data_IF_573745495551
#
_entry.id   IF_573745495551
#
_cell.length_a   1.000
_cell.length_b   1.000
_cell.length_c   1.000
_cell.angle_alpha   90.00
_cell.angle_beta   90.00
_cell.angle_gamma   90.00
#
_symmetry.space_group_name_H-M   'P 1'
#
loop_
_entity.id
_entity.type
_entity.pdbx_description
1 polymer ?
#
# COMPACT_ATOMS: atom_id res chain seq x y z
N UNK A 1 19.37 -7.34 -4.13
CA UNK A 1 18.77 -6.30 -3.86
C UNK A 1 19.58 -4.96 -3.35
N UNK A 2 20.17 -4.88 -2.51
CA UNK A 2 21.01 -3.99 -1.40
C UNK A 2 22.44 -3.80 -2.33
N UNK A 3 22.76 -4.29 -3.05
CA UNK A 3 23.64 -3.84 -3.63
C UNK A 3 23.29 -2.91 -4.79
N UNK A 4 22.57 -3.58 -5.58
CA UNK A 4 21.90 -2.34 -6.51
C UNK A 4 21.30 -1.09 -5.91
N UNK A 5 20.76 -1.23 -4.84
CA UNK A 5 20.30 0.03 -4.32
C UNK A 5 21.34 1.17 -4.23
N UNK A 6 22.64 0.32 -3.30
CA UNK A 6 23.72 1.29 -3.07
C UNK A 6 24.25 1.70 -4.42
N UNK A 7 24.42 0.89 -5.69
CA UNK A 7 25.36 0.99 -6.67
C UNK A 7 24.18 2.35 -7.26
N UNK A 8 22.97 2.56 -7.33
CA UNK A 8 21.99 3.27 -7.79
C UNK A 8 22.36 4.72 -6.80
N UNK A 9 22.16 4.64 -5.50
CA UNK A 9 22.60 6.02 -4.77
C UNK A 9 23.98 6.21 -4.59
N UNK A 10 25.12 5.49 -4.79
CA UNK A 10 26.59 6.19 -5.64
C UNK A 10 26.39 6.90 -7.03
N UNK A 11 25.47 6.66 -7.39
CA UNK A 11 25.17 7.00 -9.13
C UNK A 11 24.27 8.31 -8.81
N UNK A 12 23.91 8.76 -7.55
CA UNK A 12 22.92 9.90 -7.82
C UNK A 12 21.94 9.80 -8.10
N UNK A 13 21.40 8.51 -8.57
CA UNK A 13 19.76 8.14 -8.80
C UNK A 13 18.83 8.54 -7.93
N UNK A 14 17.83 8.53 -8.03
CA UNK A 14 16.62 8.49 -6.93
C UNK A 14 15.71 7.42 -7.00
N UNK A 15 15.15 6.64 -5.94
CA UNK A 15 15.05 5.03 -5.77
C UNK A 15 13.97 5.15 -5.32
N UNK A 16 12.92 4.41 -6.44
CA UNK A 16 11.32 3.83 -6.10
C UNK A 16 11.45 2.81 -5.53
N UNK A 17 10.73 2.75 -4.67
CA UNK A 17 10.56 1.35 -3.73
C UNK A 17 9.05 0.91 -4.06
N UNK A 18 8.53 0.12 -5.18
CA UNK A 18 7.25 -0.63 -5.00
C UNK A 18 7.13 -1.80 -4.52
N UNK A 19 6.34 -2.20 -3.46
CA UNK A 19 6.18 -3.18 -2.86
C UNK A 19 5.10 -3.56 -1.62
N UNK A 20 5.00 -4.81 -1.41
CA UNK A 20 3.87 -5.23 -0.78
C UNK A 20 4.28 -6.36 -0.19
N UNK A 21 4.21 -6.85 1.06
CA UNK A 21 4.17 -7.74 2.33
C UNK A 21 6.14 -7.91 2.17
N UNK A 22 5.95 -7.80 3.05
CA UNK A 22 8.16 -7.87 3.47
C UNK A 22 8.13 -9.32 4.61
N UNK A 23 8.66 -10.29 4.36
CA UNK A 23 8.84 -11.65 5.28
C UNK A 23 9.84 -11.14 5.83
N UNK A 24 10.61 -10.19 5.41
CA UNK A 24 12.36 -10.09 6.59
C UNK A 24 11.78 -8.29 6.69
N UNK A 25 11.20 -8.01 7.85
CA UNK A 25 11.51 -6.63 8.12
C UNK A 25 12.58 -5.76 8.57
N UNK A 26 13.47 -7.03 8.94
CA UNK A 26 14.89 -6.12 9.63
C UNK A 26 15.32 -5.73 8.19
N UNK A 27 15.27 -6.43 6.60
CA UNK A 27 16.21 -6.14 5.68
C UNK A 27 15.17 -4.85 5.15
N UNK A 28 13.92 -4.73 5.21
CA UNK A 28 13.25 -3.47 4.72
C UNK A 28 14.10 -2.50 5.88
N UNK A 29 13.90 -2.21 7.15
CA UNK A 29 14.58 -1.26 8.14
C UNK A 29 16.31 -1.23 7.40
N UNK A 30 17.11 -2.29 6.84
CA UNK A 30 18.80 -2.35 6.27
C UNK A 30 18.87 -1.48 5.03
N UNK A 31 17.25 -1.99 4.20
CA UNK A 31 16.96 -0.54 3.25
C UNK A 31 16.72 0.60 3.20
N UNK A 32 15.60 0.83 3.62
CA UNK A 32 14.66 2.20 3.99
C UNK A 32 15.67 3.46 3.87
N UNK A 33 16.62 3.40 4.62
CA UNK A 33 17.61 4.53 4.66
C UNK A 33 18.12 4.82 2.88
N UNK A 34 18.25 4.59 2.39
CA UNK A 34 19.00 4.37 1.30
C UNK A 34 17.21 4.26 0.07
N UNK A 35 16.26 4.48 0.11
CA UNK A 35 14.93 4.79 -0.69
C UNK A 35 14.58 6.15 -0.77
N UNK A 36 14.15 6.60 -1.60
CA UNK A 36 13.82 8.03 -1.43
C UNK A 36 12.67 8.20 -1.63
N UNK A 37 11.49 7.25 -2.43
CA UNK A 37 10.77 7.62 -2.19
C UNK A 37 9.91 5.82 -2.24
N UNK A 38 8.65 5.43 -1.55
CA UNK A 38 7.93 4.40 -1.46
C UNK A 38 6.44 4.04 -1.82
N UNK A 39 5.93 3.40 -2.21
CA UNK A 39 4.50 2.43 -2.53
C UNK A 39 4.35 1.61 -1.61
N UNK A 40 3.85 1.24 -0.85
CA UNK A 40 3.21 -0.24 -0.10
C UNK A 40 1.76 -0.34 -0.72
N UNK A 41 1.82 -1.66 -0.85
CA UNK A 41 0.53 -1.99 -1.60
C UNK A 41 -0.23 -2.31 -0.02
N UNK A 42 -1.31 -2.24 0.26
CA UNK A 42 -2.25 -2.83 1.10
C UNK A 42 -3.50 -3.61 0.54
N UNK A 43 -3.49 -4.85 0.91
CA UNK A 43 -4.47 -5.77 0.16
C UNK A 43 -6.17 -5.40 0.85
N UNK A 44 -6.88 -5.22 -0.46
CA UNK A 44 -8.06 -5.28 0.42
C UNK A 44 -8.51 -6.65 0.59
N UNK A 45 -9.66 -7.03 1.00
CA UNK A 45 -9.96 -8.22 1.62
C UNK A 45 -10.39 -9.03 0.47
N UNK A 46 -10.98 -8.37 -0.57
CA UNK A 46 -11.56 -8.99 -1.97
C UNK A 46 -10.30 -9.43 -2.69
N UNK A 47 -9.17 -9.19 -2.37
CA UNK A 47 -8.61 -9.69 -2.95
C UNK A 47 -7.49 -11.27 -2.88
N UNK A 48 -8.65 -11.53 -1.47
CA UNK A 48 -8.56 -13.25 -1.27
C UNK A 48 -6.64 -13.60 -1.11
N UNK A 49 -5.72 -12.66 -0.58
CA UNK A 49 -4.28 -12.88 -0.46
C UNK A 49 -3.62 -13.61 1.00
N UNK A 50 -4.96 -13.90 1.46
CA UNK A 50 -4.92 -14.61 2.96
C UNK A 50 -6.23 -14.74 3.42
N UNK A 51 -6.16 -16.00 4.50
CA UNK A 51 -6.94 -16.22 5.57
C UNK A 51 -7.16 -15.26 6.56
N UNK A 52 -5.86 -15.03 7.05
CA UNK A 52 -5.60 -13.99 7.76
C UNK A 52 -5.24 -12.19 7.44
N UNK A 53 -6.38 -12.01 6.79
CA UNK A 53 -5.90 -10.71 5.88
C UNK A 53 -5.86 -9.59 7.40
N UNK A 54 -6.55 -9.26 8.27
CA UNK A 54 -6.01 -8.39 9.28
C UNK A 54 -4.41 -8.17 10.12
N UNK A 55 -3.75 -9.55 9.79
CA UNK A 55 -2.36 -9.43 10.08
C UNK A 55 -1.45 -9.31 8.66
N UNK A 56 -2.23 -9.15 7.91
CA UNK A 56 -1.33 -9.06 6.28
C UNK A 56 -1.67 -7.39 6.58
N UNK A 57 -2.52 -6.69 6.32
CA UNK A 57 -2.46 -5.22 6.55
C UNK A 57 -2.27 -4.40 7.35
N UNK A 58 -2.04 -5.04 8.77
CA UNK A 58 -1.21 -4.53 10.01
C UNK A 58 0.63 -4.50 9.51
N UNK A 59 0.36 -5.55 9.25
CA UNK A 59 2.12 -5.68 8.78
C UNK A 59 2.30 -4.66 7.41
N UNK A 60 1.50 -4.85 6.39
CA UNK A 60 1.92 -3.87 4.82
C UNK A 60 1.81 -2.28 5.86
N UNK A 61 0.51 -2.23 6.85
CA UNK A 61 1.04 -0.65 7.41
C UNK A 61 2.07 -0.70 8.37
N UNK A 62 2.37 -1.47 8.77
CA UNK A 62 3.71 -1.43 9.95
C UNK A 62 5.03 -1.61 8.66
N UNK A 63 5.16 -1.68 7.28
CA UNK A 63 6.30 -1.50 6.56
C UNK A 63 6.02 -0.05 6.01
N UNK A 64 4.83 0.76 5.76
CA UNK A 64 4.68 2.01 5.60
C UNK A 64 5.44 2.89 6.95
N UNK A 65 5.58 2.64 7.85
CA UNK A 65 5.73 2.73 9.50
C UNK A 65 7.34 3.20 9.04
N UNK A 66 7.99 1.92 8.98
CA UNK A 66 9.35 1.53 9.16
C UNK A 66 9.68 2.33 8.17
N UNK A 67 9.39 2.43 6.92
CA UNK A 67 10.09 3.33 5.62
C UNK A 67 9.82 4.88 5.87
N UNK A 68 9.00 5.34 6.38
CA UNK A 68 8.76 6.70 7.47
C UNK A 68 9.52 7.05 7.90
N UNK A 69 9.76 6.64 8.99
CA UNK A 69 10.37 6.37 10.06
C UNK A 69 12.09 6.80 9.12
N UNK A 70 12.61 5.63 8.09
CA UNK A 70 13.86 5.74 7.77
C UNK A 70 13.61 6.91 7.21
N UNK A 71 12.78 7.95 6.75
CA UNK A 71 13.06 8.93 6.09
C UNK A 71 12.52 9.02 4.53
N UNK A 72 12.12 8.06 3.81
CA UNK A 72 11.64 7.65 3.01
C UNK A 72 9.81 8.68 2.91
N UNK A 73 9.99 9.10 1.73
CA UNK A 73 8.63 9.56 1.13
C UNK A 73 7.14 8.37 0.69
N UNK A 74 6.72 8.03 1.36
CA UNK A 74 5.96 6.83 1.44
C UNK A 74 4.76 7.20 1.43
N UNK A 75 3.77 6.62 0.55
CA UNK A 75 2.67 6.45 0.25
C UNK A 75 1.93 4.94 0.05
N UNK A 76 1.12 4.47 0.30
CA UNK A 76 0.15 3.10 0.43
C UNK A 76 -0.63 3.45 -1.06
N UNK A 77 -0.65 2.17 -1.23
CA UNK A 77 -2.30 1.74 -2.83
C UNK A 77 -2.63 0.73 -2.37
N UNK A 78 -3.89 1.10 -2.65
CA UNK A 78 -5.65 -0.04 -2.42
C UNK A 78 -5.89 -0.22 -3.94
N UNK A 79 -5.92 -1.59 -4.37
CA UNK A 79 -7.01 -2.31 -5.47
C UNK A 79 -8.13 -2.55 -5.20
N UNK A 80 -9.03 -1.45 -5.50
CA UNK A 80 -10.48 -1.70 -5.06
C UNK A 80 -11.49 -2.61 -6.30
N UNK A 81 -11.96 -3.45 -6.09
CA UNK A 81 -12.95 -4.28 -6.77
C UNK A 81 -14.34 -4.06 -6.47
N UNK A 82 -15.64 -4.19 -7.29
CA UNK A 82 -16.69 -4.73 -7.23
C UNK A 82 -17.13 -5.58 -6.06
N UNK A 83 -16.29 -6.60 -5.28
CA UNK A 83 -16.27 -7.03 -4.07
C UNK A 83 -16.00 -6.34 -3.10
N UNK A 84 -14.79 -5.05 -3.10
CA UNK A 84 -14.58 -4.41 -1.80
C UNK A 84 -15.37 -3.91 -1.31
N UNK A 85 -15.43 -3.98 0.17
CA UNK A 85 -16.64 -3.25 1.30
C UNK A 85 -15.83 -2.04 1.98
N UNK A 86 -17.14 -1.15 1.84
CA UNK A 86 -17.03 0.11 2.92
C UNK A 86 -16.28 -0.42 4.20
N UNK A 87 -17.06 -1.31 4.70
CA UNK A 87 -16.45 -1.66 5.83
C UNK A 87 -14.18 -2.15 6.39
N UNK A 88 -14.03 -3.13 5.13
CA UNK A 88 -12.93 -3.53 4.90
C UNK A 88 -12.32 -2.05 4.80
N UNK A 89 -12.36 -1.76 3.71
CA UNK A 89 -11.73 -0.33 3.65
C UNK A 89 -11.27 0.89 4.24
N UNK A 90 -12.23 0.92 5.22
CA UNK A 90 -12.31 2.00 6.80
C UNK A 90 -11.30 1.71 7.93
N UNK A 91 -10.93 0.38 7.68
CA UNK A 91 -10.24 -0.38 8.63
C UNK A 91 -8.76 0.30 8.63
N UNK A 92 -8.72 -0.35 6.85
CA UNK A 92 -7.18 0.17 6.20
C UNK A 92 -6.70 1.92 6.16
N UNK A 93 -7.85 3.01 5.83
CA UNK A 93 -7.98 4.15 6.13
C UNK A 93 -7.66 4.21 7.34
N UNK A 94 -8.24 4.20 8.03
CA UNK A 94 -8.04 4.14 9.69
C UNK A 94 -6.71 3.90 10.20
N UNK A 95 -6.20 2.88 10.01
CA UNK A 95 -4.98 2.37 9.81
C UNK A 95 -3.80 3.03 9.45
N UNK A 96 -4.18 3.45 7.81
CA UNK A 96 -2.73 4.22 7.47
C UNK A 96 -3.14 5.95 7.79
N UNK A 97 -4.30 6.05 8.35
CA UNK A 97 -4.53 7.73 8.97
C UNK A 97 -3.77 8.13 10.11
N UNK A 98 -3.54 7.42 11.16
CA UNK A 98 -2.82 6.65 12.30
C UNK A 98 -1.45 7.18 12.35
N UNK A 99 -0.83 6.42 11.06
CA UNK A 99 0.28 6.81 11.09
C UNK A 99 0.85 8.07 9.92
N UNK A 100 -0.55 8.68 9.34
CA UNK A 100 -0.18 9.79 8.31
C UNK A 100 0.49 9.40 7.09
N UNK A 101 -0.05 8.38 6.44
CA UNK A 101 0.06 7.67 5.08
C UNK A 101 -0.53 8.26 4.23
N UNK A 102 -0.76 8.93 3.41
CA UNK A 102 -1.85 8.91 2.33
C UNK A 102 -1.66 8.06 1.69
N UNK A 103 -2.49 7.72 0.92
CA UNK A 103 -3.13 6.58 0.09
C UNK A 103 -3.71 6.58 -1.35
N UNK A 104 -3.20 5.75 -2.62
CA UNK A 104 -4.03 5.63 -3.58
C UNK A 104 -4.81 4.90 -4.04
N UNK A 105 -5.62 5.23 -4.57
CA UNK A 105 -7.24 4.46 -5.04
C UNK A 105 -6.84 3.72 -6.45
N UNK A 106 -6.78 2.59 -6.48
CA UNK A 106 -6.66 2.07 -7.86
C UNK A 106 -7.74 1.49 -8.09
N UNK A 107 -8.58 1.61 -8.98
CA UNK A 107 -9.51 0.65 -9.76
C UNK A 107 -8.96 -0.40 -10.20
N UNK A 108 -9.57 -1.82 -9.97
CA UNK A 108 -9.18 -2.85 -11.04
C UNK A 108 -9.05 -2.78 -12.01
N UNK A 109 -8.12 -3.43 -12.81
CA UNK A 109 -8.96 -3.15 -14.68
C UNK A 109 -8.93 -4.40 -15.34
N UNK A 110 -10.62 -5.19 -15.03
CA UNK A 110 -10.48 -6.45 -15.45
C UNK A 110 -9.92 -6.98 -16.80
N UNK A 111 -9.81 -7.90 -17.03
CA UNK A 111 -9.00 -8.54 -18.22
C UNK A 111 -10.10 -9.63 -18.82
N UNK A 112 -10.34 -10.32 -19.81
CA UNK A 112 -11.33 -11.24 -20.44
C UNK A 112 -11.42 -12.32 -19.64
N UNK A 113 -9.96 -12.98 -19.34
CA UNK A 113 -10.01 -14.11 -18.07
C UNK A 113 -10.66 -14.01 -16.77
N UNK A 114 -10.65 -12.99 -16.53
CA UNK A 114 -10.82 -12.25 -14.95
C UNK A 114 -12.35 -12.22 -14.84
N UNK A 115 -13.23 -12.79 -13.60
CA UNK A 115 -14.74 -12.32 -13.54
C UNK A 115 -14.22 -11.79 -12.27
N UNK A 116 -13.31 -10.57 -11.88
CA UNK A 116 -13.62 -8.97 -10.91
C UNK A 116 -14.10 -8.24 -12.19
N UNK A 117 -14.93 -7.30 -11.36
CA UNK A 117 -15.40 -6.34 -11.84
C UNK A 117 -14.74 -4.99 -11.19
N UNK A 118 -14.53 -4.28 -12.13
CA UNK A 118 -13.68 -2.80 -11.56
C UNK A 118 -15.24 -1.98 -11.02
N UNK A 119 -15.15 -1.24 -10.05
CA UNK A 119 -16.10 -0.24 -8.91
C UNK A 119 -17.09 0.33 -10.12
N UNK A 120 -18.61 1.10 -10.16
CA UNK A 120 -18.59 1.82 -10.36
C UNK A 120 -18.16 3.37 -10.21
N UNK A 121 -18.81 4.56 -10.22
CA UNK A 121 -18.50 5.89 -10.00
C UNK A 121 -19.02 5.99 -8.56
N UNK A 122 -20.05 5.86 -8.20
CA UNK A 122 -20.73 5.90 -6.97
C UNK A 122 -20.14 4.71 -5.90
N UNK A 123 -19.61 3.92 -6.39
CA UNK A 123 -19.00 3.32 -5.14
C UNK A 123 -17.64 4.03 -5.33
N UNK A 124 -16.65 4.34 -6.45
CA UNK A 124 -15.35 4.91 -6.04
C UNK A 124 -15.84 6.30 -5.03
N UNK A 125 -16.82 7.12 -5.62
CA UNK A 125 -17.05 8.30 -4.51
C UNK A 125 -17.24 7.72 -3.27
N UNK A 126 -18.20 6.89 -2.65
CA UNK A 126 -18.51 5.88 -1.39
C UNK A 126 -17.00 6.06 -0.98
N UNK A 127 -16.11 5.30 -1.22
CA UNK A 127 -14.58 4.86 -0.88
C UNK A 127 -13.87 6.56 -0.57
N UNK A 128 -14.33 6.55 -1.62
CA UNK A 128 -13.31 8.78 -1.65
C UNK A 128 -13.81 9.25 -0.21
N UNK A 129 -14.95 9.49 -0.11
CA UNK A 129 -15.34 9.99 0.94
C UNK A 129 -15.15 9.20 2.18
N UNK A 130 -15.06 7.76 2.14
CA UNK A 130 -14.53 7.02 3.65
C UNK A 130 -12.80 7.85 3.72
N UNK A 131 -12.64 7.55 2.62
CA UNK A 131 -11.21 7.94 2.80
C UNK A 131 -10.34 9.29 3.42
N UNK A 132 -11.44 10.24 2.85
CA UNK A 132 -11.57 11.74 3.49
C UNK A 132 -11.35 11.91 4.82
N UNK A 133 -11.86 10.84 5.59
CA UNK A 133 -12.47 11.11 7.00
C UNK A 133 -11.50 10.60 7.80
N UNK A 134 -10.20 10.22 6.87
CA UNK A 134 -9.28 9.67 8.23
C UNK A 134 -7.59 9.38 7.84
N UNK A 135 -7.68 9.68 5.96
CA UNK A 135 -6.13 9.92 5.57
C UNK A 135 -5.94 11.77 5.59
N UNK A 136 -5.11 11.75 5.49
CA UNK A 136 -4.16 13.48 5.29
C UNK A 136 -4.16 14.19 3.68
#
# INVERSE_FOLDING_TARGET
MKEIILNLKQKKYKIFLETAYAENLQFLEEIARNIDFACVDIKDKSAEATTKWEELVEREVKMCRILRDAGTKVFSKIVLSKSSKISDFELIAKLCGEINIPMAIQLVSPTKKSNVQSLSWDQLVNFTETAAKYLP
#
